data_IF_319491774603
#
_entry.id   IF_319491774603
#
_cell.length_a   1.000
_cell.length_b   1.000
_cell.length_c   1.000
_cell.angle_alpha   90.00
_cell.angle_beta   90.00
_cell.angle_gamma   90.00
#
_symmetry.space_group_name_H-M   'P 1'
#
loop_
_entity.id
_entity.type
_entity.pdbx_description
1 polymer ?
#
# COMPACT_ATOMS: atom_id res chain seq x y z
N UNK A 1 31.34 39.73 28.35
CA UNK A 1 32.58 39.23 28.50
C UNK A 1 33.25 38.34 27.86
N UNK A 2 33.99 38.87 26.46
CA UNK A 2 34.51 38.60 25.17
C UNK A 2 35.68 37.42 25.29
N UNK A 3 35.70 36.07 25.04
CA UNK A 3 36.92 34.92 25.04
C UNK A 3 37.31 35.06 23.78
N UNK A 4 37.98 35.53 22.49
CA UNK A 4 38.42 34.81 21.48
C UNK A 4 39.67 34.09 21.59
N UNK A 5 39.69 32.73 21.37
CA UNK A 5 40.19 31.61 20.80
C UNK A 5 40.98 31.79 19.23
N UNK A 6 42.81 32.30 19.06
CA UNK A 6 43.14 32.19 17.82
C UNK A 6 43.25 30.79 17.75
N UNK A 7 43.08 29.96 17.12
CA UNK A 7 44.13 28.69 15.90
C UNK A 7 45.44 29.66 15.33
N UNK A 8 46.34 28.80 15.53
CA UNK A 8 47.56 29.02 15.52
C UNK A 8 48.23 27.63 14.03
N UNK A 9 48.55 28.30 12.83
CA UNK A 9 48.44 27.14 12.05
C UNK A 9 49.90 27.25 12.12
N UNK A 10 50.83 25.76 11.78
CA UNK A 10 52.23 25.56 11.89
C UNK A 10 52.66 24.90 10.67
N UNK A 11 53.06 25.51 9.58
CA UNK A 11 53.80 25.17 8.47
C UNK A 11 54.76 24.39 8.59
N UNK A 12 54.87 22.85 8.46
CA UNK A 12 56.54 22.57 8.25
C UNK A 12 56.70 22.20 6.74
N UNK A 13 57.56 23.09 6.41
CA UNK A 13 58.63 23.03 5.22
C UNK A 13 59.46 21.49 5.50
N UNK A 14 59.42 20.79 4.52
CA UNK A 14 60.69 19.54 4.37
C UNK A 14 61.27 20.04 3.09
N UNK A 15 62.81 20.00 3.41
CA UNK A 15 63.74 20.37 2.37
C UNK A 15 63.93 18.68 1.30
N UNK A 16 63.84 18.41 0.46
CA UNK A 16 64.48 17.33 -0.44
C UNK A 16 66.06 17.52 -1.17
N UNK A 17 66.93 16.97 -0.63
CA UNK A 17 67.91 16.93 -1.51
C UNK A 17 68.56 15.55 -2.89
N UNK A 18 68.39 16.07 -3.66
CA UNK A 18 68.85 15.12 -4.84
C UNK A 18 69.89 14.35 -4.89
N UNK A 19 70.23 12.82 -4.47
CA UNK A 19 71.52 12.20 -5.24
C UNK A 19 71.02 11.38 -6.48
N UNK A 20 72.24 11.69 -7.51
CA UNK A 20 72.40 11.38 -8.67
C UNK A 20 73.10 10.17 -8.00
N UNK A 21 72.90 8.77 -9.12
CA UNK A 21 74.40 7.67 -9.51
C UNK A 21 73.60 7.33 -11.24
N UNK A 22 74.21 7.12 -11.38
CA UNK A 22 74.10 6.72 -13.06
C UNK A 22 73.84 4.98 -13.14
N UNK A 23 73.91 4.56 -14.14
CA UNK A 23 73.82 3.47 -14.68
C UNK A 23 72.84 2.58 -15.93
N UNK A 24 73.38 2.88 -17.11
CA UNK A 24 73.38 2.06 -18.03
C UNK A 24 71.76 2.04 -19.01
N UNK A 25 72.00 2.13 -20.13
CA UNK A 25 71.06 2.22 -20.85
C UNK A 25 70.73 0.63 -21.72
N UNK A 26 69.09 0.55 -21.58
CA UNK A 26 68.28 -0.47 -22.68
C UNK A 26 67.04 0.15 -23.21
N UNK A 27 67.60 0.45 -24.12
CA UNK A 27 66.21 0.95 -25.17
C UNK A 27 64.88 -0.01 -25.00
N UNK A 28 64.11 0.36 -24.52
CA UNK A 28 62.88 0.14 -24.42
C UNK A 28 61.93 0.99 -24.63
N UNK A 29 61.21 1.22 -26.05
CA UNK A 29 60.42 1.74 -26.70
C UNK A 29 58.93 2.35 -25.57
N UNK A 30 58.38 3.56 -25.62
CA UNK A 30 57.54 3.55 -25.09
C UNK A 30 56.10 3.35 -24.83
N UNK A 31 56.16 1.71 -24.36
CA UNK A 31 54.70 0.98 -24.54
C UNK A 31 53.10 2.38 -24.01
N UNK A 32 52.73 2.87 -25.22
CA UNK A 32 51.70 3.55 -24.85
C UNK A 32 50.86 3.23 -23.63
N UNK A 33 50.76 4.34 -22.72
CA UNK A 33 49.74 4.15 -21.25
C UNK A 33 47.91 3.69 -21.84
N UNK A 34 47.88 2.68 -21.48
CA UNK A 34 46.11 2.42 -21.53
C UNK A 34 45.68 4.09 -21.57
N UNK A 35 45.18 4.30 -22.29
CA UNK A 35 44.44 5.65 -22.77
C UNK A 35 43.15 5.58 -21.65
N UNK A 36 42.81 5.87 -20.38
CA UNK A 36 42.02 6.19 -19.05
C UNK A 36 40.95 6.31 -20.14
N UNK A 37 40.13 5.27 -19.89
CA UNK A 37 39.01 5.16 -20.95
C UNK A 37 38.10 6.55 -20.51
N UNK A 38 37.68 7.31 -20.61
CA UNK A 38 37.20 8.95 -20.92
C UNK A 38 35.72 8.46 -20.32
N UNK A 39 35.32 7.56 -18.96
CA UNK A 39 34.15 7.57 -18.67
C UNK A 39 32.92 8.42 -19.64
N UNK A 40 32.02 8.24 -20.58
CA UNK A 40 31.04 8.69 -21.06
C UNK A 40 30.26 9.41 -19.83
N UNK A 41 29.17 10.29 -20.59
CA UNK A 41 28.61 11.09 -19.51
C UNK A 41 27.10 10.34 -19.65
N UNK A 42 26.34 10.23 -18.67
CA UNK A 42 25.43 9.41 -18.54
C UNK A 42 23.89 9.44 -20.01
N UNK A 43 23.63 8.55 -20.09
CA UNK A 43 22.13 9.06 -20.64
C UNK A 43 21.22 9.06 -20.30
N UNK A 44 20.46 10.14 -20.36
CA UNK A 44 19.28 10.79 -19.61
C UNK A 44 17.96 10.78 -20.74
N UNK A 45 16.72 10.37 -20.41
CA UNK A 45 15.64 10.43 -21.19
C UNK A 45 14.38 10.86 -20.32
N UNK A 46 13.95 11.88 -20.57
CA UNK A 46 12.86 12.64 -20.25
C UNK A 46 11.48 12.67 -20.48
N UNK A 47 10.16 12.00 -19.97
CA UNK A 47 9.02 12.36 -20.34
C UNK A 47 8.11 13.28 -19.28
N UNK A 48 7.12 14.16 -20.24
CA UNK A 48 6.97 14.33 -21.09
C UNK A 48 7.72 14.38 -21.91
N UNK A 49 8.13 13.86 -23.77
CA UNK A 49 8.79 14.47 -24.55
C UNK A 49 8.94 15.99 -24.95
N UNK A 50 9.88 16.37 -25.65
CA UNK A 50 10.34 18.02 -26.13
C UNK A 50 8.84 18.51 -26.98
N UNK A 51 7.95 19.35 -26.17
CA UNK A 51 7.00 20.13 -27.33
C UNK A 51 5.86 18.75 -27.62
N UNK A 52 5.96 17.75 -26.23
CA UNK A 52 4.60 17.14 -26.56
C UNK A 52 3.54 18.37 -25.90
N UNK A 53 1.77 18.17 -26.63
CA UNK A 53 0.60 18.50 -26.28
C UNK A 53 0.27 17.81 -25.52
N UNK A 54 -1.21 18.29 -25.14
CA UNK A 54 -2.44 17.26 -24.21
C UNK A 54 -1.78 16.65 -23.40
N UNK A 55 -0.96 16.76 -22.61
CA UNK A 55 -0.20 16.14 -21.67
C UNK A 55 -1.40 16.20 -20.47
N UNK A 56 -1.78 14.92 -19.80
CA UNK A 56 -2.86 15.26 -18.61
C UNK A 56 -2.04 15.88 -17.79
N UNK A 57 -3.28 16.70 -17.24
CA UNK A 57 -3.11 17.62 -16.09
C UNK A 57 -2.61 16.67 -14.64
N UNK A 58 -2.81 15.51 -15.13
CA UNK A 58 -2.27 14.37 -13.86
C UNK A 58 -0.45 14.07 -13.96
N UNK A 59 -0.29 14.53 -14.98
CA UNK A 59 1.16 13.93 -15.37
C UNK A 59 2.60 14.10 -14.75
N UNK A 60 3.32 13.31 -15.00
CA UNK A 60 4.74 13.42 -14.02
C UNK A 60 5.61 13.58 -15.18
N UNK A 61 6.99 13.98 -14.30
CA UNK A 61 8.50 14.05 -14.75
C UNK A 61 8.64 12.66 -14.96
N UNK A 62 8.75 11.64 -15.66
CA UNK A 62 9.89 10.25 -15.86
C UNK A 62 10.97 10.64 -16.61
N UNK A 63 11.50 9.87 -15.72
CA UNK A 63 12.87 9.78 -15.80
C UNK A 63 13.81 8.14 -16.23
N UNK A 64 14.86 8.66 -17.28
CA UNK A 64 15.15 6.98 -17.28
C UNK A 64 16.74 7.38 -17.45
N UNK A 65 17.42 7.21 -16.67
CA UNK A 65 19.07 7.24 -16.71
C UNK A 65 19.74 6.08 -16.45
N UNK A 66 21.02 6.45 -17.77
CA UNK A 66 21.55 4.68 -17.91
C UNK A 66 22.96 5.38 -17.46
N UNK A 67 24.07 5.15 -16.61
CA UNK A 67 25.20 4.94 -16.39
C UNK A 67 25.48 5.97 -15.19
N UNK A 68 24.58 6.11 -14.33
CA UNK A 68 24.22 7.38 -13.33
C UNK A 68 23.05 7.70 -13.04
N UNK A 69 22.75 8.55 -12.09
CA UNK A 69 21.41 8.82 -11.44
C UNK A 69 21.25 10.07 -11.48
N UNK A 70 19.48 10.47 -11.30
CA UNK A 70 19.17 12.06 -10.96
C UNK A 70 19.47 12.26 -10.12
N UNK A 71 20.39 13.66 -10.23
CA UNK A 71 20.72 15.02 -8.95
C UNK A 71 20.01 16.14 -9.15
N UNK A 72 19.23 16.44 -10.06
CA UNK A 72 18.24 17.51 -9.75
C UNK A 72 17.18 17.26 -11.07
N UNK A 73 15.72 18.17 -10.19
CA UNK A 73 14.91 18.31 -11.58
C UNK A 73 13.90 19.76 -10.57
N UNK A 74 13.47 20.43 -12.07
CA UNK A 74 13.39 21.66 -11.42
C UNK A 74 12.05 21.55 -12.76
N UNK A 75 10.90 21.97 -12.26
CA UNK A 75 9.94 21.89 -13.34
C UNK A 75 9.00 23.34 -12.87
N UNK A 76 9.04 24.09 -14.22
CA UNK A 76 8.60 25.62 -13.92
C UNK A 76 7.18 25.58 -14.97
N UNK A 77 6.27 26.63 -14.56
CA UNK A 77 5.26 27.20 -15.30
C UNK A 77 5.75 28.10 -16.68
N UNK A 78 4.65 28.55 -17.70
CA UNK A 78 5.42 29.54 -18.48
C UNK A 78 5.20 30.81 -17.85
N UNK A 79 5.10 30.68 -16.39
CA UNK A 79 5.24 32.62 -15.92
C UNK A 79 6.75 32.29 -14.56
N UNK A 80 7.11 31.28 -15.26
CA UNK A 80 8.59 30.83 -14.31
C UNK A 80 8.55 30.04 -12.72
N UNK A 81 6.74 30.04 -12.73
CA UNK A 81 6.66 30.05 -11.01
C UNK A 81 7.68 28.42 -11.44
N UNK A 82 8.11 27.85 -10.09
CA UNK A 82 8.41 26.49 -10.02
C UNK A 82 6.78 25.76 -9.31
N UNK A 83 7.06 24.45 -10.18
CA UNK A 83 5.97 23.40 -9.53
C UNK A 83 6.78 22.69 -8.40
N UNK A 84 6.29 22.49 -7.12
CA UNK A 84 6.03 21.50 -6.64
C UNK A 84 6.33 20.55 -6.69
N UNK A 85 7.01 19.23 -6.60
CA UNK A 85 7.09 17.49 -7.09
C UNK A 85 8.25 16.96 -5.95
N UNK A 86 7.43 15.88 -5.90
CA UNK A 86 8.36 14.77 -5.14
C UNK A 86 8.70 13.74 -6.11
N UNK A 87 9.83 12.97 -5.58
CA UNK A 87 10.22 12.04 -6.24
C UNK A 87 9.64 10.56 -6.14
N UNK A 88 9.56 9.85 -7.20
CA UNK A 88 8.85 8.46 -6.57
C UNK A 88 9.94 7.52 -5.83
N UNK A 89 9.90 6.33 -4.97
CA UNK A 89 10.15 5.56 -4.48
C UNK A 89 11.74 5.06 -5.07
N UNK A 90 10.95 4.38 -6.47
CA UNK A 90 11.70 3.86 -7.51
C UNK A 90 12.90 4.94 -8.27
N UNK A 91 12.39 5.98 -8.27
CA UNK A 91 13.29 7.24 -9.20
C UNK A 91 13.17 7.18 -10.16
N UNK A 92 11.83 6.63 -10.47
CA UNK A 92 11.15 6.66 -11.99
C UNK A 92 11.34 7.64 -12.79
N UNK A 93 10.78 9.11 -11.45
CA UNK A 93 10.28 10.19 -11.84
C UNK A 93 9.91 11.35 -11.07
N UNK A 94 8.71 12.06 -11.12
CA UNK A 94 8.45 13.12 -10.26
C UNK A 94 7.66 13.36 -10.02
N UNK A 95 6.68 13.38 -9.34
CA UNK A 95 4.68 13.38 -9.30
C UNK A 95 4.72 15.17 -8.79
N UNK A 96 4.15 15.91 -9.35
CA UNK A 96 3.69 17.24 -8.92
C UNK A 96 2.58 17.04 -7.61
N UNK A 97 2.95 18.00 -6.78
CA UNK A 97 2.43 17.76 -5.87
C UNK A 97 0.54 17.93 -5.85
N UNK A 98 0.21 19.06 -6.74
CA UNK A 98 -0.79 19.21 -7.06
C UNK A 98 -1.23 18.73 -8.90
N UNK A 99 -2.20 18.71 -9.27
CA UNK A 99 -2.68 18.75 -10.99
C UNK A 99 -2.20 20.06 -11.62
N UNK A 100 -1.39 19.89 -12.45
CA UNK A 100 -0.62 20.92 -13.27
C UNK A 100 -2.19 21.54 -14.26
N UNK A 101 -2.07 23.13 -14.37
CA UNK A 101 -3.28 23.78 -14.87
C UNK A 101 -3.55 23.63 -16.18
N UNK A 102 -5.12 23.54 -16.39
CA UNK A 102 -5.21 23.20 -18.04
C UNK A 102 -4.32 24.04 -18.82
N UNK A 103 -4.30 23.79 -20.00
CA UNK A 103 -4.19 24.74 -21.31
C UNK A 103 -2.59 25.49 -21.25
N UNK A 104 -1.64 25.07 -20.05
CA UNK A 104 -0.56 25.57 -19.39
C UNK A 104 0.62 24.91 -20.24
N UNK A 105 1.84 25.59 -20.55
CA UNK A 105 3.29 25.26 -20.93
C UNK A 105 3.72 24.72 -19.92
N UNK A 106 4.30 24.29 -19.46
CA UNK A 106 5.67 23.32 -18.73
C UNK A 106 6.98 22.92 -19.31
N UNK A 107 8.08 23.46 -18.19
CA UNK A 107 9.14 23.65 -18.58
C UNK A 107 9.85 22.45 -17.56
N UNK A 108 10.25 21.02 -17.71
CA UNK A 108 10.85 20.66 -17.19
C UNK A 108 12.62 19.92 -17.65
N UNK A 109 13.25 20.41 -16.26
CA UNK A 109 15.26 20.50 -16.68
C UNK A 109 15.41 19.47 -15.52
N UNK A 110 15.86 18.73 -15.76
CA UNK A 110 16.27 17.39 -15.54
C UNK A 110 17.93 17.25 -15.56
N UNK A 111 18.43 16.97 -14.65
CA UNK A 111 19.92 16.59 -14.14
C UNK A 111 20.45 15.72 -14.01
N UNK A 112 20.94 14.74 -14.58
CA UNK A 112 21.49 13.46 -13.90
C UNK A 112 23.34 13.44 -14.07
N UNK A 113 23.47 12.81 -12.95
CA UNK A 113 24.93 12.50 -12.70
C UNK A 113 25.60 11.03 -12.87
N UNK A 114 26.21 11.06 -13.64
CA UNK A 114 27.65 9.48 -13.83
C UNK A 114 28.08 9.38 -12.72
N UNK A 115 28.68 8.10 -12.43
CA UNK A 115 30.10 7.36 -11.53
C UNK A 115 30.91 8.53 -11.66
N UNK A 116 31.51 8.33 -12.98
CA UNK A 116 32.73 9.63 -12.82
C UNK A 116 32.58 11.05 -12.77
N UNK A 117 31.59 12.08 -12.06
CA UNK A 117 31.00 12.91 -11.59
C UNK A 117 30.80 13.47 -13.58
N UNK A 118 30.64 13.27 -14.10
CA UNK A 118 30.07 14.01 -15.28
C UNK A 118 28.60 13.80 -15.29
N UNK A 119 28.09 15.33 -16.16
CA UNK A 119 26.71 15.78 -16.01
C UNK A 119 26.08 15.69 -17.29
N UNK A 120 24.64 15.13 -17.29
CA UNK A 120 23.92 15.33 -18.43
C UNK A 120 22.90 16.13 -18.20
N UNK A 121 22.34 17.04 -18.76
CA UNK A 121 21.10 17.76 -18.24
C UNK A 121 20.18 17.95 -19.66
N UNK A 122 18.71 17.67 -18.95
CA UNK A 122 17.70 17.58 -20.42
C UNK A 122 16.47 18.28 -19.78
N UNK A 123 16.49 19.03 -20.77
CA UNK A 123 15.38 20.24 -20.46
C UNK A 123 13.92 20.17 -21.66
N UNK A 124 13.20 19.81 -21.48
CA UNK A 124 11.81 19.42 -22.32
C UNK A 124 10.27 20.48 -21.63
N UNK A 125 10.36 21.02 -22.62
CA UNK A 125 8.79 21.81 -22.92
C UNK A 125 7.17 20.32 -22.97
N UNK A 126 6.09 21.14 -22.31
CA UNK A 126 5.11 20.43 -22.55
C UNK A 126 4.03 21.17 -22.43
N UNK A 127 2.76 21.23 -23.01
CA UNK A 127 1.50 21.69 -22.52
C UNK A 127 0.59 20.50 -22.37
N UNK A 128 -0.19 20.92 -21.47
CA UNK A 128 -1.10 20.40 -20.43
C UNK A 128 -2.14 20.58 -21.33
N UNK A 129 -2.74 19.10 -21.40
CA UNK A 129 -4.37 19.14 -22.20
C UNK A 129 -5.58 20.18 -21.62
N UNK A 130 -6.40 20.61 -22.69
CA UNK A 130 -7.60 21.29 -22.09
C UNK A 130 -8.05 20.64 -20.64
N UNK A 131 -9.34 21.00 -20.06
CA UNK A 131 -10.08 20.87 -18.80
C UNK A 131 -10.90 19.62 -19.41
N UNK A 132 -10.47 18.40 -19.16
CA UNK A 132 -11.32 16.99 -19.74
C UNK A 132 -12.63 17.25 -19.36
N UNK A 133 -13.25 17.25 -20.34
CA UNK A 133 -14.54 17.33 -20.38
C UNK A 133 -15.58 15.65 -20.84
N UNK A 134 -14.80 14.62 -20.41
CA UNK A 134 -14.98 13.02 -20.78
C UNK A 134 -16.05 13.13 -19.50
N UNK A 135 -16.83 12.00 -19.13
CA UNK A 135 -17.44 11.44 -17.98
C UNK A 135 -16.08 11.25 -17.07
N UNK A 136 -16.42 11.62 -15.71
CA UNK A 136 -15.84 11.05 -14.54
C UNK A 136 -15.96 9.47 -14.40
N UNK A 137 -14.91 8.74 -13.95
CA UNK A 137 -14.74 7.74 -12.99
C UNK A 137 -15.07 7.88 -11.35
N UNK A 138 -15.91 8.27 -11.10
CA UNK A 138 -15.78 8.26 -9.18
C UNK A 138 -14.98 7.64 -8.48
N UNK A 139 -13.88 8.04 -7.84
CA UNK A 139 -13.51 7.37 -6.94
C UNK A 139 -13.43 7.92 -5.21
N UNK A 140 -13.50 6.85 -4.53
CA UNK A 140 -13.68 7.14 -3.49
C UNK A 140 -12.52 6.72 -2.13
N UNK A 141 -11.92 7.28 -1.59
CA UNK A 141 -10.51 7.14 -1.05
C UNK A 141 -11.28 6.85 0.44
N UNK A 142 -11.12 5.65 1.28
CA UNK A 142 -11.53 5.37 2.67
C UNK A 142 -10.54 4.99 3.42
N UNK A 143 -9.61 6.57 3.17
CA UNK A 143 -8.84 6.96 4.28
C UNK A 143 -9.11 8.52 4.58
N UNK A 144 -9.74 9.00 5.38
CA UNK A 144 -10.06 9.96 5.94
C UNK A 144 -8.85 10.81 6.55
N UNK A 145 -8.65 11.98 6.19
CA UNK A 145 -7.38 12.29 7.66
C UNK A 145 -7.57 12.80 8.37
N UNK A 146 -6.85 12.75 9.59
CA UNK A 146 -6.67 13.63 11.35
C UNK A 146 -7.20 12.70 11.60
N UNK A 147 -7.60 11.18 11.70
CA UNK A 147 -7.90 9.69 12.28
C UNK A 147 -7.19 8.86 12.54
N UNK A 148 -7.18 8.31 13.81
CA UNK A 148 -6.74 6.91 14.22
C UNK A 148 -7.20 5.66 13.76
N UNK A 149 -6.71 4.75 13.09
CA UNK A 149 -7.06 3.68 12.55
C UNK A 149 -5.96 2.67 13.41
N UNK A 150 -6.70 1.32 13.13
CA UNK A 150 -6.58 -0.20 13.62
C UNK A 150 -5.36 -0.68 13.05
N UNK A 151 -4.36 -1.08 13.48
CA UNK A 151 -3.25 -2.08 12.66
C UNK A 151 -3.48 -2.79 11.35
N UNK A 152 -4.57 -2.84 11.26
CA UNK A 152 -5.19 -3.69 9.80
C UNK A 152 -5.80 -3.17 9.15
N UNK A 153 -5.66 -1.51 9.25
CA UNK A 153 -6.00 -1.11 8.05
C UNK A 153 -5.88 -0.88 6.66
N UNK A 154 -6.38 -0.93 5.71
CA UNK A 154 -6.01 -1.54 4.63
C UNK A 154 -6.58 -0.12 4.10
N UNK A 155 -5.20 1.03 2.57
CA UNK A 155 -5.68 2.22 1.82
C UNK A 155 -6.67 1.50 0.98
N UNK A 156 -8.18 1.96 0.81
CA UNK A 156 -8.75 1.51 0.02
C UNK A 156 -9.14 2.41 -1.03
N UNK A 157 -9.04 2.52 -1.87
CA UNK A 157 -10.05 3.11 -3.14
C UNK A 157 -10.46 2.34 -4.06
N UNK A 158 -11.91 2.59 -4.30
CA UNK A 158 -13.05 2.14 -5.00
C UNK A 158 -13.36 3.12 -5.95
N UNK A 159 -14.05 2.50 -7.22
CA UNK A 159 -14.47 3.12 -8.36
C UNK A 159 -15.71 2.63 -8.65
N UNK A 160 -16.42 3.70 -9.19
CA UNK A 160 -17.75 3.54 -9.95
C UNK A 160 -17.82 4.58 -11.20
N UNK A 161 -17.82 4.19 -12.51
CA UNK A 161 -17.69 2.36 -12.38
C UNK A 161 -16.42 1.63 -12.30
N UNK A 162 -16.04 0.14 -12.09
CA UNK A 162 -15.13 -0.41 -11.95
C UNK A 162 -13.99 -0.38 -13.22
N UNK A 163 -12.65 -0.43 -13.00
CA UNK A 163 -11.52 0.15 -13.58
C UNK A 163 -11.14 -1.22 -14.43
N UNK A 164 -11.63 -0.70 -16.40
CA UNK A 164 -10.97 -2.07 -16.80
C UNK A 164 -9.55 -2.34 -16.47
N UNK A 165 -9.14 -3.64 -16.86
CA UNK A 165 -8.10 -4.73 -16.45
C UNK A 165 -6.70 -3.55 -17.22
N UNK A 166 -7.06 -3.24 -18.26
CA UNK A 166 -6.07 -2.44 -19.23
C UNK A 166 -5.59 -1.09 -19.15
N UNK A 167 -6.52 -0.35 -17.97
CA UNK A 167 -5.99 0.75 -17.59
C UNK A 167 -6.01 0.71 -16.23
N UNK A 168 -5.60 -0.52 -15.49
CA UNK A 168 -5.46 -0.90 -13.84
C UNK A 168 -3.89 -0.03 -13.53
N UNK A 169 -2.96 -0.35 -14.46
CA UNK A 169 -2.12 0.10 -14.14
C UNK A 169 -1.36 1.28 -14.14
N UNK A 170 -2.44 2.32 -15.29
CA UNK A 170 -2.24 3.83 -15.15
C UNK A 170 -2.62 4.42 -14.02
N UNK A 171 -3.54 4.02 -13.45
CA UNK A 171 -4.51 4.37 -12.69
C UNK A 171 -3.94 4.04 -10.84
N UNK A 172 -3.22 2.98 -10.94
CA UNK A 172 -2.12 2.66 -10.54
C UNK A 172 -1.02 3.62 -9.52
N UNK A 173 -0.05 3.60 -10.93
CA UNK A 173 0.89 4.65 -11.06
C UNK A 173 0.74 5.78 -10.76
N UNK A 174 -0.64 6.42 -10.49
CA UNK A 174 -1.20 7.38 -9.23
C UNK A 174 -1.89 7.01 -8.04
N UNK A 175 -1.58 6.47 -7.46
CA UNK A 175 -1.73 6.31 -6.19
C UNK A 175 -0.51 5.92 -5.24
N UNK A 176 -0.09 7.14 -4.67
CA UNK A 176 0.97 7.16 -3.70
C UNK A 176 0.46 6.83 -1.91
N UNK A 177 1.48 6.08 -1.71
CA UNK A 177 1.45 5.89 -0.22
C UNK A 177 2.88 6.16 0.67
N UNK A 178 2.99 6.75 1.49
CA UNK A 178 3.93 7.25 2.17
C UNK A 178 3.75 6.92 3.76
N UNK A 179 4.40 6.26 4.83
CA UNK A 179 4.70 5.76 5.56
C UNK A 179 5.80 6.17 6.67
N UNK A 180 5.67 6.88 7.59
CA UNK A 180 6.43 7.05 8.72
C UNK A 180 6.75 6.48 9.94
N UNK A 181 7.45 5.47 10.52
CA UNK A 181 8.29 5.32 9.92
C UNK A 181 8.43 4.44 8.75
N UNK A 182 8.98 4.41 7.53
CA UNK A 182 8.89 3.50 6.69
C UNK A 182 8.18 2.05 6.85
N UNK A 183 7.42 1.62 6.22
CA UNK A 183 6.88 0.51 6.50
C UNK A 183 5.85 0.11 4.74
N UNK A 184 6.43 -0.12 3.73
CA UNK A 184 6.29 -0.16 2.49
C UNK A 184 5.79 -1.16 1.97
N UNK A 185 4.48 -1.33 1.04
CA UNK A 185 3.36 -2.56 0.71
C UNK A 185 3.43 -2.27 -0.51
N UNK A 186 2.14 -2.98 -1.16
CA UNK A 186 2.05 -3.62 -2.52
C UNK A 186 0.42 -3.19 -2.92
N UNK A 187 -0.14 -2.46 -4.07
CA UNK A 187 -1.81 -1.92 -4.45
C UNK A 187 -1.45 -3.63 -5.14
N UNK A 188 -3.03 -4.06 -4.64
CA UNK A 188 -3.70 -5.20 -5.11
C UNK A 188 -4.71 -4.79 -5.17
N UNK A 189 -5.15 -5.21 -7.06
CA UNK A 189 -6.64 -4.96 -7.23
C UNK A 189 -7.71 -6.08 -7.51
N UNK A 190 -9.23 -5.89 -6.62
CA UNK A 190 -10.08 -7.24 -6.63
C UNK A 190 -10.62 -7.22 -8.37
N UNK A 191 -10.79 -8.44 -8.39
CA UNK A 191 -10.49 -9.06 -9.49
C UNK A 191 -11.65 -8.27 -10.64
N UNK A 192 -12.73 -7.56 -10.20
CA UNK A 192 -13.66 -6.64 -10.96
C UNK A 192 -13.16 -5.58 -10.96
N UNK A 193 -11.93 -4.82 -10.46
CA UNK A 193 -11.35 -3.86 -10.61
C UNK A 193 -12.63 -2.75 -9.57
N UNK A 194 -13.41 -2.60 -9.23
CA UNK A 194 -13.73 -2.11 -8.34
C UNK A 194 -13.37 -1.06 -7.25
N UNK A 195 -12.47 -1.78 -6.77
CA UNK A 195 -11.46 -1.77 -5.28
C UNK A 195 -10.17 -2.04 -5.66
N UNK A 196 -9.31 -1.53 -4.96
CA UNK A 196 -7.56 -1.37 -4.99
C UNK A 196 -7.57 -1.44 -3.42
N UNK A 197 -6.55 -2.01 -3.17
CA UNK A 197 -6.44 -1.82 -1.28
C UNK A 197 -4.68 -1.96 -1.63
N UNK A 198 -4.13 -1.44 -0.50
CA UNK A 198 -2.86 -1.34 0.07
C UNK A 198 -2.28 -1.68 1.02
N UNK A 199 -1.75 -2.47 1.33
CA UNK A 199 -1.35 -2.78 2.67
C UNK A 199 0.58 -3.37 2.46
N UNK A 200 0.78 -3.56 3.71
CA UNK A 200 2.28 -4.22 4.18
C UNK A 200 2.16 -5.65 4.12
N UNK A 201 3.15 -6.27 4.14
CA UNK A 201 3.31 -7.88 3.98
C UNK A 201 2.58 -8.19 5.95
N UNK A 202 2.86 -7.55 6.59
CA UNK A 202 2.28 -7.34 8.13
C UNK A 202 1.42 -6.07 8.13
N UNK A 203 0.74 -6.13 9.35
CA UNK A 203 -0.23 -5.27 9.93
C UNK A 203 0.89 -4.10 10.13
N UNK A 204 0.31 -2.53 9.73
CA UNK A 204 0.96 -1.03 10.43
C UNK A 204 1.54 -1.40 11.75
N UNK A 205 2.53 -1.14 11.71
CA UNK A 205 3.01 -0.68 13.08
C UNK A 205 2.43 0.36 14.24
N UNK A 206 2.08 0.35 15.51
CA UNK A 206 1.56 1.15 15.89
C UNK A 206 2.19 2.38 15.95
N UNK A 207 1.72 3.59 16.09
CA UNK A 207 2.34 4.86 15.82
C UNK A 207 2.90 5.43 14.10
N UNK A 208 2.73 4.64 13.60
CA UNK A 208 3.03 4.70 11.82
C UNK A 208 2.32 6.09 11.34
N UNK A 209 2.61 6.94 10.93
CA UNK A 209 1.80 8.09 9.88
C UNK A 209 1.50 7.69 8.50
N UNK A 210 0.49 7.68 8.44
CA UNK A 210 0.30 7.19 6.88
C UNK A 210 -0.15 8.48 5.77
N UNK A 211 0.45 8.81 4.79
CA UNK A 211 0.16 9.83 4.03
C UNK A 211 -0.29 9.07 2.49
N UNK A 212 -1.38 9.31 2.49
CA UNK A 212 -1.81 8.70 0.85
C UNK A 212 -2.50 9.83 -0.29
N UNK A 213 -2.19 9.55 -1.49
CA UNK A 213 -2.70 10.75 -2.68
C UNK A 213 -3.33 9.64 -3.79
N UNK A 214 -4.24 9.91 -3.93
CA UNK A 214 -5.11 9.30 -5.61
C UNK A 214 -5.00 10.62 -5.90
N UNK A 215 -3.64 10.77 -7.34
CA UNK A 215 -3.88 11.44 -8.08
C UNK A 215 -4.43 11.37 -9.19
N UNK A 216 -5.77 11.76 -9.44
CA UNK A 216 -6.26 11.03 -10.55
C UNK A 216 -7.02 12.06 -11.46
N UNK A 217 -7.55 13.73 -10.68
CA UNK A 217 -7.90 14.42 -11.84
C UNK A 217 -7.67 14.06 -13.35
N UNK A 218 -8.59 14.35 -13.97
CA UNK A 218 -8.22 14.53 -15.97
C UNK A 218 -7.26 13.00 -15.93
N UNK A 219 -6.83 12.46 -15.71
CA UNK A 219 -6.07 11.22 -15.85
C UNK A 219 -7.08 10.08 -16.64
N UNK A 220 -6.51 10.33 -18.18
CA UNK A 220 -7.10 9.16 -19.10
C UNK A 220 -7.62 7.77 -18.54
N UNK A 221 -8.65 7.47 -18.02
CA UNK A 221 -9.02 5.80 -18.09
C UNK A 221 -9.84 5.00 -19.39
N UNK A 222 -8.80 4.12 -20.31
CA UNK A 222 -9.72 3.67 -21.53
C UNK A 222 -9.91 5.10 -22.08
N UNK A 223 -10.92 5.01 -23.19
CA UNK A 223 -10.92 5.95 -24.64
C UNK A 223 -11.66 6.74 -23.95
N UNK A 224 -12.64 6.72 -23.50
CA UNK A 224 -13.95 7.55 -23.08
C UNK A 224 -14.12 8.03 -21.57
N UNK A 225 -13.38 7.95 -20.72
CA UNK A 225 -13.16 8.21 -19.48
C UNK A 225 -11.95 8.50 -18.82
N UNK A 226 -12.60 9.84 -17.79
CA UNK A 226 -11.45 10.30 -16.97
C UNK A 226 -11.20 10.41 -15.50
N UNK A 227 -9.83 10.01 -14.48
CA UNK A 227 -10.23 10.83 -12.94
C UNK A 227 -11.16 11.22 -13.05
N UNK A 228 -11.52 11.56 -11.61
CA UNK A 228 -12.16 12.30 -11.12
C UNK A 228 -11.63 13.84 -10.44
N UNK A 229 -10.90 13.53 -9.51
CA UNK A 229 -10.36 14.55 -8.10
C UNK A 229 -9.16 13.65 -7.98
N UNK A 230 -8.42 15.09 -7.55
CA UNK A 230 -7.04 14.13 -6.43
C UNK A 230 -7.66 14.70 -5.23
N UNK A 231 -7.11 13.46 -4.25
CA UNK A 231 -7.50 13.16 -2.97
C UNK A 231 -6.51 12.96 -2.36
N UNK A 232 -6.00 13.50 -0.91
CA UNK A 232 -4.71 13.54 -0.02
C UNK A 232 -5.10 13.41 1.58
N UNK A 233 -4.84 12.23 1.76
CA UNK A 233 -5.44 12.59 3.62
C UNK A 233 -3.93 11.87 4.25
N UNK A 234 -3.97 12.15 5.41
CA UNK A 234 -2.77 11.61 6.65
C UNK A 234 -3.40 11.51 7.36
N UNK A 235 -3.35 10.40 8.37
CA UNK A 235 -3.69 9.90 9.36
C UNK A 235 -2.50 9.01 9.99
N UNK A 236 -3.17 8.22 11.30
CA UNK A 236 -2.22 7.61 12.18
C UNK A 236 -3.17 6.40 12.62
N UNK A 237 -1.97 5.54 12.98
CA UNK A 237 -2.27 4.11 13.19
C UNK A 237 -2.10 4.09 14.49
N UNK A 238 -3.53 3.61 15.43
CA UNK A 238 -3.42 2.77 16.83
C UNK A 238 -2.88 2.12 17.30
N UNK A 239 -3.30 1.65 18.50
CA UNK A 239 -3.00 0.16 18.69
C UNK A 239 -3.58 -0.91 18.79
N UNK A 240 -2.71 -1.89 18.83
CA UNK A 240 -3.54 -3.52 18.14
C UNK A 240 -4.53 -3.91 18.61
N UNK A 241 -5.44 -4.01 18.21
CA UNK A 241 -6.77 -4.53 18.51
C UNK A 241 -7.02 -5.36 17.61
N UNK A 242 -7.59 -6.70 17.72
CA UNK A 242 -8.30 -7.81 16.92
C UNK A 242 -9.05 -8.61 17.49
N UNK A 243 -10.69 -9.23 16.85
CA UNK A 243 -11.45 -9.63 17.00
C UNK A 243 -11.28 -11.03 16.76
N UNK A 244 -11.75 -12.12 17.28
CA UNK A 244 -11.49 -13.59 17.00
C UNK A 244 -12.71 -14.20 17.78
N UNK A 245 -13.66 -14.03 16.62
CA UNK A 245 -15.17 -15.02 16.62
C UNK A 245 -14.99 -16.79 16.11
N UNK A 246 -15.59 -17.46 16.84
CA UNK A 246 -15.01 -18.65 16.65
C UNK A 246 -17.19 -19.60 17.04
N UNK A 247 -17.51 -19.80 15.82
CA UNK A 247 -18.75 -20.17 15.26
C UNK A 247 -18.75 -21.62 16.40
N UNK A 248 -18.17 -22.20 16.26
CA UNK A 248 -17.96 -23.64 17.22
C UNK A 248 -18.23 -23.72 18.98
N UNK A 249 -17.50 -22.35 19.02
CA UNK A 249 -18.05 -21.94 20.71
C UNK A 249 -18.63 -20.89 21.10
N UNK A 250 -19.58 -19.76 20.13
CA UNK A 250 -20.02 -18.69 19.74
C UNK A 250 -19.37 -18.14 20.93
N UNK A 251 -17.91 -17.63 20.75
CA UNK A 251 -17.72 -16.59 21.51
C UNK A 251 -16.04 -15.95 20.45
N UNK A 252 -16.44 -14.89 21.12
CA UNK A 252 -15.32 -13.95 20.54
C UNK A 252 -14.42 -13.18 21.57
N UNK A 253 -13.48 -13.76 21.06
CA UNK A 253 -12.42 -13.14 21.81
C UNK A 253 -11.54 -11.71 21.38
N UNK A 254 -11.33 -10.43 22.56
CA UNK A 254 -11.24 -9.41 22.14
C UNK A 254 -9.08 -9.76 22.89
N UNK A 255 -8.49 -9.11 21.20
CA UNK A 255 -7.08 -9.62 22.17
C UNK A 255 -7.07 -7.84 21.68
N UNK A 256 -5.88 -7.29 22.75
CA UNK A 256 -4.83 -6.15 22.44
C UNK A 256 -3.54 -6.89 22.72
N UNK A 257 -2.87 -6.45 21.78
CA UNK A 257 -1.10 -6.19 21.81
C UNK A 257 -1.37 -8.08 21.96
N UNK A 258 -2.31 -8.96 21.11
CA UNK A 258 -2.08 -9.98 20.96
C UNK A 258 -2.08 -11.11 22.45
N UNK A 259 -2.88 -10.71 22.94
CA UNK A 259 -3.38 -11.23 24.40
C UNK A 259 -4.82 -10.79 24.42
N UNK A 260 -5.47 -12.11 25.02
CA UNK A 260 -6.98 -11.95 25.33
C UNK A 260 -7.60 -10.80 26.54
N UNK A 261 -7.83 -9.51 26.21
CA UNK A 261 -8.47 -8.92 27.64
C UNK A 261 -9.53 -9.21 27.71
N UNK A 262 -10.88 -9.71 26.72
CA UNK A 262 -11.97 -10.10 27.29
C UNK A 262 -12.88 -11.24 26.38
N UNK A 263 -13.12 -11.97 26.85
CA UNK A 263 -14.34 -12.96 25.76
C UNK A 263 -15.55 -12.50 26.27
N UNK A 264 -16.74 -12.48 25.03
CA UNK A 264 -18.12 -11.94 24.64
C UNK A 264 -18.37 -12.96 23.86
N UNK A 265 -20.05 -13.74 24.50
CA UNK A 265 -20.79 -14.66 24.02
C UNK A 265 -21.96 -14.15 22.61
N UNK A 266 -21.73 -14.74 21.99
CA UNK A 266 -22.28 -14.34 20.32
C UNK A 266 -22.83 -14.99 19.59
N UNK A 267 -24.29 -14.75 19.21
CA UNK A 267 -25.32 -15.45 18.14
C UNK A 267 -24.53 -14.88 16.77
N UNK A 268 -24.28 -15.59 15.71
CA UNK A 268 -24.04 -15.50 14.64
C UNK A 268 -25.51 -15.98 13.43
N UNK A 269 -25.14 -15.53 12.02
CA UNK A 269 -26.19 -15.69 11.11
C UNK A 269 -26.67 -17.11 11.49
N UNK A 270 -28.12 -17.15 11.69
CA UNK A 270 -28.81 -18.21 10.94
C UNK A 270 -28.54 -19.02 10.35
N UNK A 271 -28.75 -20.21 9.87
CA UNK A 271 -28.43 -21.32 8.75
C UNK A 271 -29.01 -20.66 6.85
N UNK A 272 -30.08 -20.18 7.86
CA UNK A 272 -30.84 -19.38 6.21
C UNK A 272 -30.20 -18.22 5.77
N UNK A 273 -29.43 -17.74 6.64
CA UNK A 273 -28.48 -16.11 6.25
C UNK A 273 -27.04 -16.13 6.91
N UNK A 274 -26.51 -17.04 6.82
CA UNK A 274 -25.28 -17.52 7.61
C UNK A 274 -24.15 -16.36 7.46
N UNK A 275 -23.63 -15.94 8.19
CA UNK A 275 -22.50 -15.12 8.56
C UNK A 275 -21.34 -15.66 7.99
N UNK A 276 -20.38 -14.42 6.96
CA UNK A 276 -19.16 -15.00 6.39
C UNK A 276 -17.92 -15.22 7.23
N UNK A 277 -17.40 -16.36 6.98
CA UNK A 277 -16.10 -16.87 7.57
C UNK A 277 -15.07 -16.14 6.93
N UNK A 278 -14.16 -15.39 7.67
CA UNK A 278 -12.92 -14.55 6.88
C UNK A 278 -12.01 -13.77 7.77
N UNK A 279 -11.32 -13.21 7.20
CA UNK A 279 -10.80 -11.68 7.51
C UNK A 279 -11.10 -10.61 6.97
N UNK A 280 -11.82 -9.75 7.98
CA UNK A 280 -12.39 -8.32 7.53
C UNK A 280 -11.94 -7.49 8.50
N UNK A 281 -12.59 -6.24 8.39
CA UNK A 281 -11.88 -5.16 9.21
C UNK A 281 -13.14 -4.42 9.52
N UNK A 282 -13.07 -3.77 10.73
CA UNK A 282 -14.25 -2.79 11.22
C UNK A 282 -14.04 -1.95 10.21
N UNK A 283 -15.38 -1.32 9.16
CA UNK A 283 -15.08 -0.40 8.16
C UNK A 283 -15.71 0.75 8.51
N UNK A 284 -16.99 0.79 9.23
CA UNK A 284 -18.01 2.33 9.90
C UNK A 284 -18.12 1.99 11.47
N UNK A 285 -18.42 2.69 12.33
CA UNK A 285 -19.18 2.69 13.74
C UNK A 285 -19.92 3.74 13.65
N UNK A 286 -21.65 3.12 14.51
CA UNK A 286 -22.38 3.80 14.22
C UNK A 286 -23.11 3.92 15.66
N UNK A 287 -23.19 4.67 16.24
CA UNK A 287 -23.48 4.93 17.81
C UNK A 287 -25.19 4.44 17.52
N UNK A 288 -25.49 4.85 16.58
CA UNK A 288 -26.75 4.32 16.01
C UNK A 288 -27.15 4.30 14.66
N UNK A 289 -28.06 3.46 14.52
CA UNK A 289 -28.40 2.83 12.61
C UNK A 289 -29.34 1.73 12.69
N UNK A 290 -30.23 2.38 11.42
CA UNK A 290 -31.32 1.10 11.44
C UNK A 290 -31.36 0.78 9.53
N UNK A 291 -31.34 -0.93 10.66
CA UNK A 291 -30.91 -2.43 9.57
C UNK A 291 -32.61 -2.30 8.83
N UNK A 292 -32.39 -2.16 7.35
CA UNK A 292 -33.63 -1.88 6.54
C UNK A 292 -33.20 -2.84 5.91
N UNK A 293 -33.69 -4.18 5.82
CA UNK A 293 -34.01 -5.39 4.66
C UNK A 293 -34.85 -5.69 3.92
N UNK A 294 -36.04 -4.69 3.81
CA UNK A 294 -37.25 -4.74 2.84
C UNK A 294 -37.22 -5.17 1.67
N UNK A 295 -36.42 -5.58 0.98
CA UNK A 295 -35.89 -5.61 -0.42
C UNK A 295 -35.79 -7.53 -0.28
N UNK A 296 -35.16 -7.72 0.76
CA UNK A 296 -35.00 -9.59 0.81
C UNK A 296 -35.82 -10.10 0.91
N UNK A 297 -35.27 -11.93 1.06
CA UNK A 297 -36.25 -12.40 1.33
C UNK A 297 -36.70 -12.70 2.54
N UNK A 298 -35.86 -12.04 3.65
CA UNK A 298 -36.28 -12.25 5.13
C UNK A 298 -36.58 -10.84 5.42
N UNK A 299 -37.73 -10.09 4.97
CA UNK A 299 -37.43 -8.18 5.11
C UNK A 299 -37.63 -8.34 6.98
N UNK A 300 -37.10 -7.18 7.36
CA UNK A 300 -37.16 -6.46 8.81
C UNK A 300 -36.41 -5.28 8.88
N UNK A 301 -37.31 -4.44 9.72
CA UNK A 301 -36.45 -3.21 10.05
C UNK A 301 -36.35 -3.28 11.15
N UNK A 302 -35.25 -2.62 11.87
CA UNK A 302 -35.11 -2.44 13.29
C UNK A 302 -33.58 -1.63 13.44
N UNK A 303 -34.09 -0.82 14.48
CA UNK A 303 -33.01 0.17 15.32
C UNK A 303 -32.18 -0.49 16.06
N UNK A 304 -31.00 -0.23 15.42
CA UNK A 304 -30.04 -1.05 16.37
C UNK A 304 -28.47 0.15 16.83
N UNK A 305 -27.99 -0.43 18.14
CA UNK A 305 -27.17 0.70 18.70
C UNK A 305 -26.01 -0.10 18.75
N UNK A 306 -24.66 0.80 18.76
CA UNK A 306 -23.24 0.26 18.60
C UNK A 306 -23.13 -0.59 17.72
N UNK A 307 -23.46 -0.27 16.60
CA UNK A 307 -22.77 -1.33 15.62
C UNK A 307 -21.85 -0.65 14.63
N UNK A 308 -21.25 -1.61 13.99
CA UNK A 308 -19.59 -2.15 13.30
C UNK A 308 -19.96 -2.67 12.59
N UNK A 309 -19.58 -1.70 11.07
CA UNK A 309 -19.89 -2.57 9.75
C UNK A 309 -18.65 -3.08 9.68
N UNK A 310 -18.74 -4.59 9.08
CA UNK A 310 -17.57 -5.55 8.44
C UNK A 310 -17.59 -5.86 7.02
N UNK A 311 -18.99 -5.81 5.92
CA UNK A 311 -19.23 -5.96 5.07
C UNK A 311 -20.00 -5.03 4.42
N UNK A 312 -19.83 -5.03 2.77
CA UNK A 312 -20.76 -4.62 2.21
C UNK A 312 -22.54 -4.84 2.13
N UNK A 313 -21.98 -6.19 2.37
CA UNK A 313 -23.40 -7.21 2.36
C UNK A 313 -23.99 -7.14 3.53
N UNK A 314 -23.89 -5.85 4.45
CA UNK A 314 -24.32 -6.03 5.30
C UNK A 314 -24.36 -6.69 7.22
N UNK A 315 -23.21 -6.90 7.30
CA UNK A 315 -22.64 -8.00 8.31
C UNK A 315 -22.09 -6.89 9.10
N UNK A 316 -22.80 -6.57 10.25
CA UNK A 316 -21.93 -5.69 11.44
C UNK A 316 -22.05 -6.32 12.90
N UNK A 317 -21.12 -5.75 13.73
CA UNK A 317 -20.65 -6.32 14.85
C UNK A 317 -22.03 -5.38 15.86
N UNK A 318 -23.48 -5.57 16.58
CA UNK A 318 -24.53 -4.19 17.22
C UNK A 318 -24.94 -5.55 18.51
N UNK A 319 -25.03 -3.63 19.03
CA UNK A 319 -26.38 -4.52 20.63
C UNK A 319 -27.46 -5.51 20.04
N UNK A 320 -27.56 -6.43 20.20
CA UNK A 320 -28.91 -7.00 20.18
C UNK A 320 -29.64 -7.09 21.71
N UNK A 321 -29.77 -6.93 22.58
CA UNK A 321 -30.92 -7.12 23.74
C UNK A 321 -31.56 -8.36 23.99
N UNK A 322 -32.34 -8.42 22.42
CA UNK A 322 -33.32 -9.42 21.78
C UNK A 322 -33.11 -11.23 21.74
N UNK A 323 -31.61 -11.01 21.64
CA UNK A 323 -30.89 -12.47 21.88
C UNK A 323 -29.99 -12.57 22.88
N UNK A 324 -29.91 -11.74 23.60
CA UNK A 324 -28.93 -12.39 25.06
C UNK A 324 -29.26 -13.57 25.44
N UNK A 325 -30.38 -14.34 25.11
CA UNK A 325 -30.56 -15.83 25.68
C UNK A 325 -30.04 -16.74 24.54
N UNK A 326 -29.43 -16.13 23.85
CA UNK A 326 -28.95 -17.49 22.46
C UNK A 326 -27.67 -17.12 22.29
N UNK A 327 -27.11 -15.77 22.64
CA UNK A 327 -25.88 -15.65 22.69
C UNK A 327 -24.61 -16.67 23.35
N UNK A 328 -24.04 -17.32 22.66
CA UNK A 328 -23.17 -18.38 23.54
C UNK A 328 -23.35 -19.31 22.98
N UNK A 329 -25.00 -19.87 22.95
CA UNK A 329 -25.48 -21.38 22.12
C UNK A 329 -25.74 -21.28 21.19
N UNK A 330 -26.54 -20.81 20.01
CA UNK A 330 -27.24 -20.39 18.89
C UNK A 330 -27.34 -19.47 17.97
N UNK A 331 -27.20 -19.47 16.62
CA UNK A 331 -27.44 -18.74 15.62
C UNK A 331 -28.53 -18.20 15.54
N UNK A 332 -29.07 -17.53 15.66
CA UNK A 332 -30.30 -16.48 15.12
C UNK A 332 -30.35 -15.28 14.39
N UNK A 333 -29.46 -14.67 14.42
CA UNK A 333 -28.91 -13.10 13.18
C UNK A 333 -29.42 -13.70 12.08
N UNK A 334 -29.24 -12.59 11.27
CA UNK A 334 -29.67 -12.39 9.86
C UNK A 334 -27.96 -12.39 8.94
N UNK A 335 -26.98 -12.90 9.73
CA UNK A 335 -26.03 -12.21 9.45
C UNK A 335 -24.79 -11.82 10.08
N UNK A 336 -25.54 -10.72 10.60
CA UNK A 336 -24.22 -10.44 11.58
C UNK A 336 -24.09 -10.88 13.17
N UNK A 337 -22.96 -10.08 14.21
CA UNK A 337 -22.73 -11.07 15.39
C UNK A 337 -23.27 -10.05 16.19
N UNK A 338 -24.48 -10.67 16.61
CA UNK A 338 -25.04 -9.88 17.98
C UNK A 338 -24.43 -9.97 19.15
N UNK A 339 -24.39 -9.47 19.95
CA UNK A 339 -23.65 -9.05 21.24
C UNK A 339 -24.76 -8.45 22.51
N UNK A 340 -24.43 -8.83 23.68
CA UNK A 340 -25.40 -8.08 24.86
C UNK A 340 -25.01 -6.75 24.56
N UNK A 341 -25.89 -5.37 24.95
CA UNK A 341 -26.22 -3.73 24.97
C UNK A 341 -24.57 -3.59 25.40
N UNK A 342 -24.17 -4.22 26.81
CA UNK A 342 -23.17 -4.09 27.22
C UNK A 342 -21.78 -4.29 26.87
N UNK A 343 -21.87 -5.09 25.72
CA UNK A 343 -20.84 -5.86 25.56
C UNK A 343 -20.20 -4.94 23.75
N UNK A 344 -21.68 -4.23 23.74
CA UNK A 344 -21.21 -3.65 22.44
C UNK A 344 -21.05 -1.82 22.63
N UNK A 345 -21.09 -1.45 24.19
CA UNK A 345 -20.90 -0.55 24.17
C UNK A 345 -19.27 -0.27 24.77
N UNK A 346 -19.61 -1.51 24.92
CA UNK A 346 -17.48 -1.28 25.55
C UNK A 346 -16.57 -1.85 24.38
N UNK A 347 -17.08 -2.04 23.21
CA UNK A 347 -16.38 -2.91 21.80
C UNK A 347 -16.54 -1.20 21.20
N UNK A 348 -17.33 -0.61 21.30
CA UNK A 348 -17.03 0.64 20.81
C UNK A 348 -16.00 1.54 21.46
N UNK A 349 -16.07 1.72 22.00
CA UNK A 349 -15.50 2.43 23.58
C UNK A 349 -13.74 1.19 23.12
N UNK A 350 -13.14 0.73 22.75
CA UNK A 350 -12.09 0.06 22.65
C UNK A 350 -11.59 -0.67 21.30
N UNK A 351 -12.48 -0.55 20.32
CA UNK A 351 -11.97 -0.74 18.96
C UNK A 351 -12.01 0.34 17.77
N UNK A 352 -11.42 0.21 16.55
CA UNK A 352 -11.46 1.37 15.58
C UNK A 352 -11.76 0.93 14.33
N UNK A 353 -12.00 1.85 13.63
CA UNK A 353 -11.88 1.64 12.03
C UNK A 353 -10.71 1.44 12.05
N UNK A 354 -10.75 -0.03 10.69
CA UNK A 354 -9.59 -0.54 10.37
C UNK A 354 -8.60 -1.75 11.52
N UNK A 355 -9.55 -2.06 12.52
CA UNK A 355 -9.25 -3.12 13.54
C UNK A 355 -9.67 -4.81 12.94
N UNK A 356 -8.92 -5.89 13.24
CA UNK A 356 -9.07 -6.97 12.30
C UNK A 356 -10.04 -7.59 13.05
N UNK A 357 -10.57 -8.61 12.50
CA UNK A 357 -11.92 -9.00 12.72
C UNK A 357 -12.07 -10.70 12.08
N UNK A 358 -11.73 -11.53 12.73
CA UNK A 358 -11.43 -12.51 11.81
C UNK A 358 -12.81 -13.89 12.71
N UNK A 359 -13.44 -13.99 11.45
CA UNK A 359 -14.74 -15.16 11.61
C UNK A 359 -13.96 -16.97 11.22
N UNK A 360 -14.09 -17.62 12.04
CA UNK A 360 -14.02 -18.87 11.67
C UNK A 360 -15.16 -19.84 12.09
N UNK A 361 -15.04 -21.16 10.96
CA UNK A 361 -16.38 -22.17 11.34
C UNK A 361 -18.13 -21.77 10.85
N UNK A 362 -18.12 -20.72 10.04
CA UNK A 362 -19.83 -20.59 9.99
C UNK A 362 -19.64 -21.33 8.31
N UNK A 363 -20.91 -21.23 7.74
CA UNK A 363 -21.39 -22.26 6.57
C UNK A 363 -20.79 -21.34 5.13
N UNK A 364 -20.30 -20.55 5.17
CA UNK A 364 -19.98 -19.82 3.93
C UNK A 364 -18.88 -18.57 4.37
N UNK A 365 -17.55 -18.62 2.99
CA UNK A 365 -16.51 -17.70 2.93
C UNK A 365 -17.04 -16.74 2.71
N UNK A 366 -15.98 -15.78 2.94
CA UNK A 366 -15.80 -14.20 2.86
C UNK A 366 -15.77 -13.64 1.17
N UNK A 367 -16.85 -13.35 0.68
CA UNK A 367 -16.39 -12.78 -0.84
C UNK A 367 -15.21 -11.89 -1.24
N UNK A 368 -14.78 -12.03 -1.93
CA UNK A 368 -13.66 -10.84 -2.05
C UNK A 368 -14.07 -9.58 -2.87
N UNK A 369 -14.21 -8.73 -2.27
CA UNK A 369 -14.69 -7.17 -2.30
C UNK A 369 -15.57 -7.03 -1.68
N UNK A 370 -16.30 -8.08 -0.98
CA UNK A 370 -17.55 -7.67 0.34
C UNK A 370 -16.66 -7.09 1.11
N UNK A 371 -16.27 -5.71 1.37
CA UNK A 371 -15.81 -4.89 2.71
C UNK A 371 -14.45 -4.77 2.12
N UNK A 372 -13.71 -4.24 2.93
CA UNK A 372 -12.20 -4.27 2.95
C UNK A 372 -11.33 -5.78 3.18
N UNK A 373 -11.27 -6.34 1.87
CA UNK A 373 -11.11 -7.98 2.42
C UNK A 373 -9.48 -8.29 1.88
N UNK A 374 -8.15 -7.11 1.72
CA UNK A 374 -7.48 -7.30 1.96
C UNK A 374 -6.40 -8.31 2.96
N UNK A 375 -7.05 -8.42 3.67
CA UNK A 375 -6.83 -9.51 4.86
C UNK A 375 -6.89 -11.00 4.89
N UNK A 376 -8.14 -11.32 3.41
CA UNK A 376 -8.37 -12.87 3.47
C UNK A 376 -7.69 -13.32 2.42
N UNK A 377 -6.70 -13.09 1.91
CA UNK A 377 -5.94 -14.01 1.06
C UNK A 377 -4.34 -13.75 1.89
N UNK A 378 -3.75 -14.67 0.99
CA UNK A 378 -2.35 -14.67 1.85
C UNK A 378 -1.17 -13.72 0.90
N UNK A 379 -0.42 -13.36 1.79
CA UNK A 379 0.63 -12.38 0.66
C UNK A 379 1.06 -12.84 -0.86
N UNK A 380 1.37 -14.12 -0.73
CA UNK A 380 1.42 -14.31 -1.56
C UNK A 380 0.20 -14.39 -2.76
N UNK A 381 -0.62 -14.81 -2.85
CA UNK A 381 -1.93 -14.36 -3.07
C UNK A 381 -2.53 -12.97 -3.68
N UNK A 382 -2.28 -12.03 -2.85
CA UNK A 382 -2.23 -10.28 -3.14
C UNK A 382 -1.58 -9.72 -3.42
N UNK A 383 -0.23 -10.44 -3.82
CA UNK A 383 1.10 -9.30 -4.47
C UNK A 383 0.51 -9.63 -6.29
N UNK A 384 -0.47 -10.95 -6.22
CA UNK A 384 -0.66 -11.36 -7.82
C UNK A 384 -1.77 -10.26 -8.49
N UNK A 385 -2.30 -9.50 -7.63
CA UNK A 385 -3.57 -8.36 -7.76
C UNK A 385 -2.73 -7.18 -7.87
N UNK A 386 -1.78 -6.63 -8.42
CA UNK A 386 -0.91 -5.70 -8.34
C UNK A 386 -1.05 -5.47 -10.02
N UNK A 387 -1.55 -4.58 -10.44
CA UNK A 387 -1.02 -4.41 -12.13
C UNK A 387 0.14 -3.63 -12.04
N UNK A 388 1.31 -3.42 -11.49
CA UNK A 388 2.41 -3.30 -11.49
C UNK A 388 3.98 -4.34 -11.14
N UNK A 389 4.66 -3.77 -11.85
CA UNK A 389 5.89 -4.72 -10.87
C UNK A 389 6.11 -4.26 -9.41
N UNK A 390 5.83 -5.87 -8.54
CA UNK A 390 6.33 -6.09 -7.02
C UNK A 390 7.28 -5.41 -6.96
N UNK A 391 7.67 -4.94 -6.43
CA UNK A 391 8.92 -4.22 -5.95
C UNK A 391 10.20 -5.70 -5.41
N UNK A 392 11.34 -5.69 -5.47
CA UNK A 392 12.20 -7.16 -4.91
C UNK A 392 12.19 -7.35 -3.71
N UNK A 393 12.08 -6.19 -2.74
CA UNK A 393 12.17 -6.29 -1.34
C UNK A 393 10.63 -6.87 -0.59
N UNK A 394 10.02 -6.65 -1.43
CA UNK A 394 8.47 -7.75 -1.54
C UNK A 394 7.47 -8.70 -1.74
N UNK A 395 8.31 -9.11 -3.01
CA UNK A 395 8.27 -10.27 -3.76
C UNK A 395 8.09 -11.31 -2.75
N UNK A 396 7.33 -12.20 -2.53
CA UNK A 396 7.35 -14.12 -1.78
C UNK A 396 8.49 -14.35 -2.29
N UNK A 397 8.62 -14.80 -1.08
CA UNK A 397 10.00 -16.03 -1.06
C UNK A 397 9.47 -17.29 -2.25
N UNK A 398 10.60 -17.29 -2.94
CA UNK A 398 10.15 -18.13 -4.47
C UNK A 398 10.17 -19.92 -3.11
N UNK A 399 8.78 -20.17 -3.93
CA UNK A 399 8.47 -21.91 -2.89
C UNK A 399 9.26 -22.73 -3.71
N UNK A 400 10.44 -23.52 -2.74
CA UNK A 400 11.26 -24.33 -2.81
C UNK A 400 10.45 -25.44 -3.89
N UNK A 401 10.21 -26.00 -4.92
CA UNK A 401 9.43 -26.84 -5.29
C UNK A 401 10.34 -27.96 -4.44
N UNK A 402 9.46 -28.72 -3.98
CA UNK A 402 10.37 -30.02 -2.86
C UNK A 402 11.29 -30.99 -4.41
N UNK A 403 12.11 -30.76 -3.51
CA UNK A 403 13.34 -31.59 -4.09
C UNK A 403 12.94 -33.10 -4.63
N UNK A 404 13.03 -33.31 -5.42
CA UNK A 404 12.60 -34.95 -6.04
C UNK A 404 14.14 -35.14 -5.80
N UNK A 405 13.71 -36.23 -4.05
CA UNK A 405 14.76 -36.97 -3.65
C UNK A 405 14.37 -37.58 -2.17
N UNK A 406 13.12 -37.27 -1.96
CA UNK A 406 12.87 -37.82 -0.85
C UNK A 406 12.34 -38.89 -1.06
N UNK A 407 13.32 -40.01 -1.03
CA UNK A 407 12.75 -41.86 -1.53
C UNK A 407 12.20 -42.23 -0.02
N UNK A 408 10.53 -42.73 -0.46
CA UNK A 408 10.00 -43.54 0.67
C UNK A 408 10.90 -44.18 1.42
N UNK A 409 11.19 -43.91 2.84
CA UNK A 409 11.47 -44.47 3.73
C UNK A 409 10.83 -45.90 4.07
N UNK A 410 11.29 -47.12 3.57
CA UNK A 410 10.25 -48.42 4.23
C UNK A 410 9.65 -48.52 5.48
N UNK A 411 8.62 -48.87 5.44
CA UNK A 411 7.86 -49.29 6.47
C UNK A 411 8.66 -50.03 7.49
N UNK A 412 9.11 -50.41 8.57
CA UNK A 412 9.22 -51.30 9.50
C UNK A 412 8.42 -53.15 9.53
N UNK A 413 8.84 -53.70 9.01
CA UNK A 413 8.02 -55.35 9.34
C UNK A 413 7.51 -55.76 10.39
N UNK A 414 6.50 -56.50 10.35
CA UNK A 414 6.35 -56.46 11.68
C UNK A 414 6.59 -57.30 12.64
N UNK A 415 6.88 -57.20 13.86
CA UNK A 415 7.53 -58.26 14.79
C UNK A 415 7.00 -59.71 14.77
N UNK A 416 7.35 -60.66 14.64
CA UNK A 416 7.06 -61.38 15.14
C UNK A 416 5.94 -62.27 16.16
N UNK A 417 5.05 -62.88 16.30
CA UNK A 417 4.03 -63.31 17.65
C UNK A 417 4.50 -64.17 18.24
N UNK A 418 4.94 -64.08 19.63
CA UNK A 418 5.24 -65.23 20.59
C UNK A 418 3.91 -65.92 20.82
N UNK A 419 4.10 -66.84 20.52
CA UNK A 419 2.81 -68.43 21.30
C UNK A 419 3.50 -68.51 22.60
N UNK A 420 2.72 -68.19 23.55
CA UNK A 420 2.96 -68.78 25.28
C UNK A 420 1.87 -70.05 25.06
N UNK A 421 2.31 -71.03 25.76
CA UNK A 421 1.27 -72.22 26.01
C UNK A 421 0.90 -71.67 27.60
#
# INVERSE_FOLDING_TARGET
MKLRRRLTVLAVTIAATPLALGGCTADRKPGAAPAEGRAAPPELTVTPADRTRDVPVSAEVGTAVKGGRVTAVRITDDKGAQVRAEPREDGSGWVPSAPLQPRRTYTAEVTATGDSGKTTTRKTTFTTMPKPTKPAITSTLYFAGNRTYGTAMPVTVAFDPPIPKEARADVQRRLFVKTDPPQPGVWSWVADGSQVYYRAPDFWRPGTTITVRAGLEGLPIGKDKVGDDDRTATSKIGRQTSLEIDNSTKQMSVLRDGKVVRKIPVSLGKPSTPTSSGKMVIMEKHEQTTFDTRGSADPYVVDVEDAQRLTWGGEFIHGAPWSEGDQGNINVSHGCTNVAAAAADWLMGVTQVGDLVTIKGTEVELTEGNGWTAWNVSWDAYVKGSALPVPAGLRPAPTHAPHPGAVAGGSPAPAPSVRGG
#
